data_IF_659820382316
#
_entry.id   IF_659820382316
#
_cell.length_a   1.000
_cell.length_b   1.000
_cell.length_c   1.000
_cell.angle_alpha   90.00
_cell.angle_beta   90.00
_cell.angle_gamma   90.00
#
_symmetry.space_group_name_H-M   'P 1'
#
loop_
_entity.id
_entity.type
_entity.pdbx_description
1 polymer ?
#
# COMPACT_ATOMS: atom_id res chain seq x y z
N UNK A 1 -14.42 -9.17 24.30
CA UNK A 1 -13.67 -7.85 24.22
C UNK A 1 -13.42 -8.33 22.51
N UNK A 2 -14.42 -7.63 21.79
CA UNK A 2 -14.47 -7.73 20.14
C UNK A 2 -12.83 -7.54 19.58
N UNK A 3 -12.70 -8.46 18.98
CA UNK A 3 -11.68 -8.54 17.88
C UNK A 3 -11.96 -7.74 16.71
N UNK A 4 -11.38 -6.94 16.17
CA UNK A 4 -12.19 -6.16 15.13
C UNK A 4 -11.98 -7.69 13.86
N UNK A 5 -12.78 -7.93 13.62
CA UNK A 5 -13.05 -9.21 12.78
C UNK A 5 -12.66 -8.66 11.28
N UNK A 6 -12.87 -9.61 10.49
CA UNK A 6 -12.44 -9.33 9.05
C UNK A 6 -13.88 -8.77 8.34
N UNK A 7 -14.89 -8.98 8.73
CA UNK A 7 -16.29 -8.61 8.41
C UNK A 7 -16.52 -6.43 8.92
N UNK A 8 -15.67 -6.25 10.26
CA UNK A 8 -15.81 -4.73 10.50
C UNK A 8 -14.90 -4.27 9.49
N UNK A 9 -13.80 -5.10 9.36
CA UNK A 9 -12.21 -4.09 8.80
C UNK A 9 -13.22 -3.77 6.68
N UNK A 10 -14.39 -5.12 6.58
CA UNK A 10 -14.57 -4.70 5.24
C UNK A 10 -15.31 -4.01 5.43
N UNK A 11 -16.54 -3.39 6.34
CA UNK A 11 -17.25 -2.70 6.36
C UNK A 11 -16.48 -1.13 6.10
N UNK A 12 -16.16 -1.04 7.16
CA UNK A 12 -14.66 0.26 7.13
C UNK A 12 -14.43 0.79 5.97
N UNK A 13 -13.66 -0.31 5.25
CA UNK A 13 -13.13 -0.36 3.75
C UNK A 13 -14.49 0.49 2.94
N UNK A 14 -15.40 -0.51 2.79
CA UNK A 14 -16.64 0.26 2.10
C UNK A 14 -16.83 2.01 2.29
N UNK A 15 -17.19 2.39 3.44
CA UNK A 15 -16.84 3.39 3.93
C UNK A 15 -16.23 4.34 3.34
N UNK A 16 -14.75 4.11 3.55
CA UNK A 16 -13.72 4.65 2.82
C UNK A 16 -13.63 5.06 1.18
N UNK A 17 -14.12 4.05 0.71
CA UNK A 17 -14.93 3.88 -0.62
C UNK A 17 -15.98 4.54 -1.10
N UNK A 18 -16.28 4.51 -0.29
CA UNK A 18 -17.69 5.79 -0.70
C UNK A 18 -17.48 7.17 -0.74
N UNK A 19 -16.86 7.38 0.35
CA UNK A 19 -16.46 8.71 0.81
C UNK A 19 -15.25 9.26 -0.66
N UNK A 20 -13.72 8.25 -0.51
CA UNK A 20 -13.11 8.67 -1.49
C UNK A 20 -13.24 8.15 -3.21
N UNK A 21 -14.19 7.50 -3.50
CA UNK A 21 -14.51 6.59 -5.03
C UNK A 21 -13.62 5.98 -5.10
N UNK A 22 -14.21 4.33 -5.40
CA UNK A 22 -13.56 3.49 -5.64
C UNK A 22 -12.12 3.72 -6.31
N UNK A 23 -12.52 4.81 -7.70
CA UNK A 23 -11.09 5.18 -8.76
C UNK A 23 -10.38 6.00 -8.38
N UNK A 24 -10.49 6.27 -7.27
CA UNK A 24 -9.06 6.88 -6.21
C UNK A 24 -7.90 5.98 -5.81
N UNK A 25 -8.55 4.83 -4.96
CA UNK A 25 -7.99 3.96 -4.60
C UNK A 25 -7.03 3.43 -5.09
N UNK A 26 -7.27 2.63 -6.28
CA UNK A 26 -5.92 2.01 -7.43
C UNK A 26 -5.09 3.10 -7.23
N UNK A 27 -5.44 4.59 -8.00
CA UNK A 27 -4.73 5.73 -8.10
C UNK A 27 -3.43 5.99 -7.51
N UNK A 28 -4.01 5.83 -5.72
CA UNK A 28 -2.84 6.02 -4.48
C UNK A 28 -2.34 4.69 -4.17
N UNK A 29 -2.89 3.76 -4.85
CA UNK A 29 -2.18 2.20 -4.53
C UNK A 29 -0.78 2.70 -5.71
N UNK A 30 -1.07 2.57 -7.15
CA UNK A 30 -0.22 2.70 -7.65
C UNK A 30 0.89 3.35 -7.38
N UNK A 31 0.53 5.11 -6.90
CA UNK A 31 1.71 6.17 -6.52
C UNK A 31 2.69 5.21 -5.43
N UNK A 32 1.73 4.65 -4.43
CA UNK A 32 2.87 4.14 -3.30
C UNK A 32 3.34 3.03 -3.36
N UNK A 33 2.85 1.94 -4.96
CA UNK A 33 3.17 1.04 -5.13
C UNK A 33 4.79 1.53 -6.13
N UNK A 34 4.74 2.58 -6.99
CA UNK A 34 5.63 3.11 -7.62
C UNK A 34 6.90 3.18 -6.52
N UNK A 35 6.52 4.09 -5.56
CA UNK A 35 7.25 4.39 -4.64
C UNK A 35 7.95 3.41 -3.71
N UNK A 36 7.73 2.88 -3.40
CA UNK A 36 8.16 1.63 -2.64
C UNK A 36 8.73 0.90 -3.41
N UNK A 37 8.50 0.25 -4.65
CA UNK A 37 9.31 -0.58 -5.26
C UNK A 37 10.99 0.51 -5.74
N UNK A 38 10.44 1.49 -6.08
CA UNK A 38 11.95 2.73 -6.37
C UNK A 38 13.16 2.51 -5.27
N UNK A 39 12.39 2.74 -3.84
CA UNK A 39 13.04 3.07 -2.85
C UNK A 39 13.62 1.30 -2.85
N UNK A 40 13.05 0.35 -3.40
CA UNK A 40 13.60 -0.90 -2.39
C UNK A 40 14.79 -1.61 -3.81
N UNK A 41 14.82 -0.70 -4.97
CA UNK A 41 15.14 -0.95 -6.16
C UNK A 41 17.32 -0.41 -5.49
N UNK A 42 16.38 0.89 -5.19
CA UNK A 42 17.93 1.77 -5.18
C UNK A 42 18.40 0.98 -3.68
N UNK A 43 17.79 0.91 -2.46
CA UNK A 43 18.77 0.36 -1.45
C UNK A 43 19.37 -1.31 -2.05
N UNK A 44 18.47 -2.38 -3.07
CA UNK A 44 18.99 -3.46 -3.74
C UNK A 44 21.12 -2.85 -4.00
N UNK A 45 20.47 -1.87 -5.25
CA UNK A 45 21.73 -1.63 -5.72
C UNK A 45 22.60 -1.09 -5.10
N UNK A 46 22.52 -0.01 -4.02
CA UNK A 46 23.65 -0.02 -3.04
C UNK A 46 24.21 -0.99 -1.99
N UNK A 47 23.61 -2.25 -2.10
CA UNK A 47 24.11 -3.42 -1.23
C UNK A 47 24.65 -4.12 -2.31
N UNK A 48 24.78 -4.01 -3.49
CA UNK A 48 24.94 -5.05 -4.48
C UNK A 48 26.75 -4.65 -4.52
N UNK A 49 26.48 -3.32 -4.78
CA UNK A 49 28.36 -2.48 -4.88
C UNK A 49 28.88 -3.03 -3.81
N UNK A 50 28.67 -3.22 -2.61
CA UNK A 50 29.34 -3.04 -1.30
C UNK A 50 29.83 -5.09 -1.40
N UNK A 51 29.70 -5.76 -2.11
CA UNK A 51 30.02 -6.90 -2.41
C UNK A 51 31.08 -7.47 -3.63
N UNK A 52 32.03 -6.36 -4.21
CA UNK A 52 32.82 -6.62 -5.03
C UNK A 52 34.10 -6.03 -4.94
#
# INVERSE_FOLDING_TARGET
MGRLGMPELIIIFLIVIVIFGANRLPGLGKGIGSAIRNFKNGIKDETADDKS
#
